data_IF_129869355455
#
_entry.id   IF_129869355455
#
_cell.length_a   1.000
_cell.length_b   1.000
_cell.length_c   1.000
_cell.angle_alpha   90.00
_cell.angle_beta   90.00
_cell.angle_gamma   90.00
#
_symmetry.space_group_name_H-M   'P 1'
#
loop_
_entity.id
_entity.type
_entity.pdbx_description
1 polymer ?
#
# COMPACT_ATOMS: atom_id res chain seq x y z
N UNK A 1 -29.41 -46.18 0.33
CA UNK A 1 -28.64 -45.76 -0.91
C UNK A 1 -28.54 -44.48 -1.51
N UNK A 2 -27.54 -43.52 -1.38
CA UNK A 2 -26.10 -43.77 -2.31
C UNK A 2 -26.93 -42.60 -3.77
N UNK A 3 -26.48 -41.09 -3.46
CA UNK A 3 -25.40 -40.47 -3.47
C UNK A 3 -25.46 -39.22 -4.48
N UNK A 4 -25.03 -38.68 -5.28
CA UNK A 4 -23.66 -37.88 -4.63
C UNK A 4 -24.29 -36.49 -5.11
N UNK A 5 -23.33 -35.59 -3.89
CA UNK A 5 -23.31 -34.03 -4.95
C UNK A 5 -21.98 -33.92 -5.55
N UNK A 6 -22.23 -33.17 -6.44
CA UNK A 6 -21.04 -32.68 -7.08
C UNK A 6 -21.42 -30.76 -7.60
N UNK A 7 -20.50 -30.31 -7.03
CA UNK A 7 -20.15 -28.76 -7.67
C UNK A 7 -19.54 -28.64 -8.89
N UNK A 8 -20.31 -28.96 -9.89
CA UNK A 8 -19.38 -28.21 -11.26
C UNK A 8 -19.63 -26.84 -11.44
N UNK A 9 -18.03 -26.54 -11.56
CA UNK A 9 -17.12 -25.95 -11.77
C UNK A 9 -16.01 -25.81 -11.22
N UNK A 10 -15.33 -26.56 -11.35
CA UNK A 10 -13.72 -26.96 -11.51
C UNK A 10 -12.71 -25.75 -12.45
N UNK A 11 -11.61 -25.02 -11.64
CA UNK A 11 -11.25 -24.14 -12.39
C UNK A 11 -10.58 -24.44 -13.40
N UNK A 12 -10.49 -24.34 -14.55
CA UNK A 12 -10.06 -24.58 -15.99
C UNK A 12 -8.52 -23.84 -16.35
N UNK A 13 -7.85 -23.22 -15.13
CA UNK A 13 -6.76 -22.88 -15.99
C UNK A 13 -6.30 -21.68 -16.89
N UNK A 14 -7.27 -21.20 -17.40
CA UNK A 14 -6.84 -19.79 -17.88
C UNK A 14 -6.80 -18.58 -16.67
N UNK A 15 -7.37 -18.99 -15.99
CA UNK A 15 -6.91 -18.35 -14.65
C UNK A 15 -5.99 -18.71 -13.86
N UNK A 16 -5.12 -19.88 -14.38
CA UNK A 16 -3.70 -19.76 -13.90
C UNK A 16 -2.82 -19.09 -13.92
N UNK A 17 -2.30 -18.28 -15.06
CA UNK A 17 -1.27 -17.52 -15.44
C UNK A 17 -1.83 -16.11 -15.10
N UNK A 18 -3.11 -15.89 -14.51
CA UNK A 18 -3.55 -14.51 -13.94
C UNK A 18 -3.41 -14.39 -12.73
N UNK A 19 -3.40 -15.80 -11.87
CA UNK A 19 -2.80 -15.96 -10.62
C UNK A 19 -1.78 -15.85 -10.26
N UNK A 20 -0.63 -16.23 -10.65
CA UNK A 20 0.63 -16.36 -10.97
C UNK A 20 0.99 -14.75 -10.74
N UNK A 21 0.72 -14.01 -12.29
CA UNK A 21 1.17 -13.23 -12.70
C UNK A 21 0.79 -11.78 -11.82
N UNK A 22 -0.88 -12.07 -11.09
CA UNK A 22 -1.33 -10.87 -9.94
C UNK A 22 -0.73 -11.21 -8.30
N UNK A 23 0.46 -12.49 -8.34
CA UNK A 23 0.74 -12.83 -6.93
C UNK A 23 2.20 -12.12 -7.13
N UNK A 24 2.38 -12.37 -8.21
CA UNK A 24 4.10 -12.23 -8.69
C UNK A 24 3.65 -10.45 -8.38
N UNK A 25 3.07 -9.95 -8.96
CA UNK A 25 2.91 -8.40 -9.32
C UNK A 25 2.28 -7.52 -7.82
N UNK A 26 1.84 -8.47 -7.03
CA UNK A 26 1.48 -7.78 -6.06
C UNK A 26 2.67 -8.09 -4.96
N UNK A 27 3.45 -9.36 -5.06
CA UNK A 27 4.30 -9.35 -3.66
C UNK A 27 5.80 -8.58 -4.44
N UNK A 28 6.47 -8.74 -5.49
CA UNK A 28 7.18 -7.59 -6.25
C UNK A 28 7.09 -6.32 -5.67
N UNK A 29 5.55 -5.99 -5.69
CA UNK A 29 5.31 -4.54 -5.18
C UNK A 29 5.77 -4.19 -3.82
N UNK A 30 4.33 -5.18 -2.91
CA UNK A 30 4.98 -4.41 -1.07
C UNK A 30 6.02 -5.53 -0.46
N UNK A 31 6.70 -6.52 -1.15
CA UNK A 31 8.02 -6.77 -0.62
C UNK A 31 8.73 -5.80 -0.30
N UNK A 32 9.28 -5.25 -1.75
CA UNK A 32 9.98 -4.26 -1.68
C UNK A 32 9.57 -3.05 -0.54
N UNK A 33 8.35 -2.50 -0.19
CA UNK A 33 7.01 -1.57 0.46
C UNK A 33 8.00 -1.63 2.11
N UNK A 34 7.80 -3.16 1.89
CA UNK A 34 8.07 -3.67 3.81
C UNK A 34 9.02 -3.75 4.00
N UNK A 35 10.28 -3.92 3.17
CA UNK A 35 11.74 -3.85 3.11
C UNK A 35 12.26 -2.30 3.64
N UNK A 36 11.52 -1.38 2.56
CA UNK A 36 11.96 -0.21 2.92
C UNK A 36 11.07 0.45 4.51
N UNK A 37 10.23 -0.22 4.68
CA UNK A 37 9.67 0.43 6.05
C UNK A 37 10.13 -0.16 7.18
N UNK A 38 11.25 -1.49 6.78
CA UNK A 38 12.09 -1.74 8.12
C UNK A 38 13.11 -0.74 8.62
N UNK A 39 13.96 -0.28 7.26
CA UNK A 39 14.60 0.74 7.36
C UNK A 39 14.47 1.98 7.84
N UNK A 40 13.08 2.33 7.46
CA UNK A 40 12.35 3.50 7.93
C UNK A 40 12.41 3.42 9.23
N UNK A 41 11.75 2.45 9.89
CA UNK A 41 11.53 2.48 11.05
C UNK A 41 12.31 2.41 12.01
N UNK A 42 13.46 1.55 11.35
CA UNK A 42 15.14 1.45 11.95
C UNK A 42 15.35 3.00 12.22
N UNK A 43 15.43 3.76 11.44
CA UNK A 43 15.98 5.04 11.52
C UNK A 43 15.85 6.00 12.47
N UNK A 44 14.31 5.67 13.01
CA UNK A 44 13.43 6.69 13.95
C UNK A 44 13.48 5.56 15.59
N UNK A 45 14.29 4.65 15.45
CA UNK A 45 14.46 4.33 16.81
C UNK A 45 15.42 5.25 17.39
N UNK A 46 15.83 4.94 19.15
CA UNK A 46 16.68 5.51 19.45
C UNK A 46 18.20 4.44 19.48
N UNK A 47 19.87 4.96 19.45
CA UNK A 47 20.18 4.20 19.50
C UNK A 47 20.64 3.00 20.44
N UNK A 48 20.53 2.99 21.57
CA UNK A 48 20.07 1.87 22.65
C UNK A 48 18.98 0.89 22.77
N UNK A 49 18.39 1.18 21.70
CA UNK A 49 16.98 0.25 21.44
C UNK A 49 17.65 -0.89 20.32
N UNK A 50 18.28 -1.36 20.76
CA UNK A 50 19.14 -2.11 19.83
C UNK A 50 18.48 -3.55 19.29
N UNK A 51 17.60 -4.09 20.48
CA UNK A 51 16.95 -5.16 20.10
C UNK A 51 16.02 -4.78 18.93
N UNK A 52 15.02 -3.60 19.02
CA UNK A 52 14.11 -3.42 18.20
C UNK A 52 15.23 -3.07 16.66
N UNK A 53 16.55 -2.50 16.64
CA UNK A 53 17.13 -2.44 15.31
C UNK A 53 17.40 -3.36 14.76
N UNK A 54 17.87 -4.35 15.62
CA UNK A 54 18.40 -6.01 15.29
C UNK A 54 16.82 -6.71 14.47
N UNK A 55 15.59 -6.67 15.36
CA UNK A 55 14.25 -7.02 14.38
C UNK A 55 13.73 -6.01 13.45
N UNK A 56 14.04 -4.99 13.11
CA UNK A 56 13.91 -4.34 12.23
C UNK A 56 15.07 -4.84 11.20
N UNK A 57 16.44 -4.77 11.21
CA UNK A 57 17.18 -5.16 10.40
C UNK A 57 16.73 -6.71 9.82
N UNK A 58 16.10 -7.86 10.61
CA UNK A 58 16.18 -8.96 9.90
C UNK A 58 14.41 -8.91 9.38
N UNK A 59 13.79 -7.80 9.47
CA UNK A 59 12.40 -7.79 8.60
C UNK A 59 13.18 -7.21 7.24
N UNK A 60 13.99 -6.24 6.98
CA UNK A 60 14.74 -6.11 5.55
C UNK A 60 15.22 -7.16 4.68
N UNK A 61 15.90 -7.92 5.91
CA UNK A 61 16.49 -9.10 5.30
C UNK A 61 15.60 -10.35 4.74
N UNK A 62 14.26 -10.87 5.79
CA UNK A 62 13.41 -10.81 5.14
C UNK A 62 12.46 -10.58 4.24
N UNK A 63 12.59 -9.37 3.84
CA UNK A 63 11.74 -8.80 2.55
C UNK A 63 12.86 -8.64 1.48
N UNK A 64 13.99 -8.28 1.61
CA UNK A 64 14.85 -8.43 0.35
C UNK A 64 15.11 -10.11 -0.22
N UNK A 65 15.21 -11.18 0.48
CA UNK A 65 15.12 -12.23 0.44
C UNK A 65 13.81 -12.75 -0.46
N UNK A 66 12.60 -12.45 -0.04
CA UNK A 66 11.03 -12.63 -0.68
C UNK A 66 11.27 -11.62 -2.02
N UNK A 67 11.94 -10.71 -2.08
CA UNK A 67 11.65 -9.32 -3.16
C UNK A 67 12.88 -9.91 -4.59
N UNK A 68 13.93 -10.41 -4.10
CA UNK A 68 14.95 -10.95 -4.99
C UNK A 68 13.96 -12.86 -5.51
N UNK A 69 13.50 -13.25 -4.76
CA UNK A 69 12.61 -14.66 -5.03
C UNK A 69 11.64 -14.46 -5.78
N UNK A 70 10.53 -13.41 -5.72
CA UNK A 70 9.64 -12.85 -6.60
C UNK A 70 9.83 -12.59 -7.96
N UNK A 71 11.13 -11.66 -7.78
CA UNK A 71 11.72 -11.32 -9.57
C UNK A 71 12.73 -12.28 -10.34
N UNK A 72 12.98 -14.23 -9.22
CA UNK A 72 13.41 -14.60 -10.60
C UNK A 72 12.35 -15.66 -10.46
N UNK A 73 11.03 -15.51 -9.97
CA UNK A 73 9.77 -16.31 -10.77
C UNK A 73 9.44 -15.71 -11.56
N UNK A 74 8.72 -16.42 -12.72
CA UNK A 74 7.87 -15.40 -13.75
C UNK A 74 6.54 -16.28 -14.06
N UNK A 75 5.77 -15.92 -15.36
CA UNK A 75 4.58 -16.00 -15.40
C UNK A 75 4.10 -17.33 -16.15
N UNK A 76 5.44 -18.48 -16.34
CA UNK A 76 5.19 -20.04 -16.36
C UNK A 76 5.40 -20.48 -14.94
N UNK A 77 5.66 -19.94 -14.00
CA UNK A 77 6.20 -20.11 -12.98
C UNK A 77 5.04 -21.50 -12.05
N UNK A 78 5.14 -22.73 -11.73
CA UNK A 78 4.12 -23.82 -11.51
C UNK A 78 3.53 -23.17 -10.52
N UNK A 79 2.04 -22.63 -10.68
CA UNK A 79 0.91 -22.21 -9.55
C UNK A 79 0.99 -22.74 -7.83
N UNK A 80 1.09 -23.86 -7.81
CA UNK A 80 1.61 -24.46 -6.53
C UNK A 80 2.64 -24.00 -6.25
N UNK A 81 3.66 -23.97 -6.58
CA UNK A 81 4.99 -23.23 -6.23
C UNK A 81 4.49 -21.75 -5.88
N UNK A 82 3.92 -20.77 -6.50
CA UNK A 82 3.29 -19.50 -6.35
C UNK A 82 2.07 -19.93 -5.21
N UNK A 83 1.62 -20.50 -4.95
CA UNK A 83 0.33 -20.95 -3.57
C UNK A 83 1.19 -21.21 -2.34
N UNK A 84 2.31 -21.75 -2.46
CA UNK A 84 3.04 -21.92 -1.62
C UNK A 84 3.60 -20.98 -1.08
N UNK A 85 4.57 -20.04 -1.85
CA UNK A 85 5.05 -18.92 -1.83
C UNK A 85 4.36 -17.40 -1.38
N UNK A 86 3.18 -17.67 -1.73
CA UNK A 86 1.97 -16.92 -1.15
C UNK A 86 1.88 -16.69 0.13
N UNK A 87 1.43 -18.20 0.59
CA UNK A 87 1.80 -18.83 2.06
C UNK A 87 2.39 -18.16 3.37
N UNK A 88 3.71 -18.51 2.65
CA UNK A 88 4.73 -17.78 3.45
C UNK A 88 5.30 -16.60 3.32
N UNK A 89 4.92 -15.87 2.24
CA UNK A 89 4.86 -14.20 2.26
C UNK A 89 3.87 -13.57 2.97
N UNK A 90 2.53 -14.07 3.05
CA UNK A 90 1.59 -13.72 3.71
C UNK A 90 2.05 -14.24 5.49
N UNK A 91 2.81 -14.85 5.74
CA UNK A 91 2.91 -15.11 7.17
C UNK A 91 4.32 -14.15 7.62
N UNK A 92 5.49 -13.81 6.83
CA UNK A 92 6.23 -12.46 6.22
C UNK A 92 5.31 -11.19 6.85
N UNK A 93 4.28 -10.80 6.30
CA UNK A 93 3.70 -9.49 6.30
C UNK A 93 2.91 -9.79 7.91
N UNK A 94 2.84 -10.67 8.03
CA UNK A 94 1.62 -11.01 9.53
C UNK A 94 2.98 -10.64 10.31
N UNK A 95 3.62 -11.21 10.65
CA UNK A 95 4.55 -11.02 11.85
C UNK A 95 5.53 -9.57 11.64
N UNK A 96 5.74 -8.36 10.32
CA UNK A 96 5.91 -7.57 10.48
C UNK A 96 4.77 -6.76 10.73
N UNK A 97 3.59 -6.89 10.42
CA UNK A 97 2.33 -6.08 10.96
C UNK A 97 2.39 -6.43 12.44
N UNK A 98 2.76 -7.64 13.37
CA UNK A 98 2.88 -7.62 14.92
C UNK A 98 3.87 -6.60 15.18
N UNK A 99 4.83 -7.18 14.69
CA UNK A 99 5.97 -5.86 15.21
C UNK A 99 5.86 -4.33 14.75
N UNK A 100 5.09 -4.24 13.59
CA UNK A 100 5.22 -2.82 13.50
C UNK A 100 3.60 -2.59 14.76
N UNK A 101 2.34 -3.36 15.48
CA UNK A 101 1.54 -2.80 16.76
C UNK A 101 2.24 -2.76 17.50
N UNK A 102 3.64 -4.23 17.67
CA UNK A 102 4.45 -3.46 18.95
C UNK A 102 4.99 -2.42 19.10
N UNK A 103 5.98 -1.82 18.17
CA UNK A 103 6.50 -0.55 18.23
C UNK A 103 5.35 0.79 18.48
N UNK A 104 4.19 0.40 18.04
CA UNK A 104 2.97 1.59 18.50
C UNK A 104 2.44 1.48 19.25
N UNK A 105 2.49 0.52 20.44
CA UNK A 105 2.46 0.21 21.90
C UNK A 105 3.13 0.62 22.71
N UNK A 106 4.43 0.10 22.48
CA UNK A 106 5.92 1.35 23.14
C UNK A 106 5.97 2.68 22.73
N UNK A 107 5.60 3.42 21.82
CA UNK A 107 5.26 4.84 21.28
C UNK A 107 4.12 5.04 21.84
N UNK A 108 3.03 4.52 22.19
CA UNK A 108 1.57 5.33 22.61
C UNK A 108 1.37 5.17 24.31
N UNK A 109 2.55 4.25 24.94
CA UNK A 109 2.74 4.42 26.13
C UNK A 109 3.83 4.82 26.93
N UNK A 110 4.73 5.85 26.14
CA UNK A 110 5.35 6.68 26.10
C UNK A 110 7.19 5.89 26.85
N UNK A 111 7.33 4.74 26.51
CA UNK A 111 8.24 3.27 26.71
C UNK A 111 9.77 3.90 25.56
N UNK A 112 9.41 4.59 24.67
CA UNK A 112 10.77 5.06 24.01
C UNK A 112 10.57 6.77 23.76
N UNK A 113 11.03 7.04 24.96
CA UNK A 113 11.06 8.93 25.04
C UNK A 113 12.42 9.27 24.19
N UNK A 114 12.09 10.12 23.15
CA UNK A 114 13.47 10.48 21.84
C UNK A 114 13.30 9.36 20.70
N UNK A 115 12.53 8.98 20.85
CA UNK A 115 12.11 8.03 19.07
C UNK A 115 11.45 8.76 18.27
N UNK A 116 11.71 9.29 17.15
CA UNK A 116 11.41 10.16 15.96
C UNK A 116 10.65 9.05 14.94
N UNK A 117 10.16 7.64 15.13
CA UNK A 117 9.04 7.63 14.05
C UNK A 117 7.74 8.34 14.54
N UNK A 118 6.61 8.79 13.86
CA UNK A 118 5.45 9.46 14.00
C UNK A 118 4.07 8.08 14.53
N UNK A 119 3.63 8.09 15.56
CA UNK A 119 2.59 6.69 16.01
C UNK A 119 1.84 6.73 14.71
N UNK A 120 1.24 8.04 14.14
CA UNK A 120 0.62 7.46 12.61
C UNK A 120 1.37 7.04 11.20
N UNK A 121 2.81 7.36 11.20
CA UNK A 121 3.18 6.70 10.17
C UNK A 121 3.71 4.75 10.89
N UNK A 122 3.77 4.37 12.17
CA UNK A 122 3.77 3.39 12.66
C UNK A 122 2.75 2.62 12.25
N UNK A 123 1.05 2.91 12.82
CA UNK A 123 0.15 2.97 12.13
C UNK A 123 -0.08 2.77 10.64
N UNK A 124 0.02 3.46 10.07
CA UNK A 124 -0.06 3.52 8.13
C UNK A 124 0.45 2.47 7.87
N UNK A 125 1.86 2.32 7.94
CA UNK A 125 3.24 0.85 7.44
C UNK A 125 2.42 -0.49 7.52
N UNK A 126 1.94 -0.15 8.87
CA UNK A 126 1.26 -1.71 9.35
C UNK A 126 -0.18 -1.92 8.77
N UNK A 127 -1.03 -0.73 8.50
CA UNK A 127 -2.47 -0.91 7.52
C UNK A 127 -1.75 -1.60 5.62
N UNK A 128 -0.79 -1.15 5.42
CA UNK A 128 -0.37 -1.49 4.31
C UNK A 128 0.19 -3.04 4.38
N UNK A 129 1.31 -3.61 5.77
CA UNK A 129 1.34 -4.75 5.59
C UNK A 129 -0.51 -5.93 6.11
N UNK A 130 -0.90 -5.47 6.46
CA UNK A 130 -2.26 -5.90 6.40
C UNK A 130 -3.01 -5.97 5.45
N UNK A 131 -3.22 -4.93 4.41
CA UNK A 131 -3.47 -4.89 3.05
C UNK A 131 -2.68 -6.44 2.48
N UNK A 132 -1.38 -6.04 2.28
CA UNK A 132 -0.80 -7.32 1.73
C UNK A 132 -1.06 -8.55 2.60
N UNK A 133 -1.32 -8.61 3.85
CA UNK A 133 -1.44 -9.97 4.31
C UNK A 133 -2.71 -10.60 3.72
N UNK A 134 -3.61 -9.44 3.92
CA UNK A 134 -5.26 -9.90 3.28
C UNK A 134 -5.59 -10.24 1.48
N UNK A 135 -4.59 -9.23 0.83
CA UNK A 135 -4.32 -9.45 -0.50
C UNK A 135 -3.79 -10.71 -0.84
N UNK A 136 -2.54 -11.65 -0.33
CA UNK A 136 -2.01 -13.00 -0.72
C UNK A 136 -3.60 -13.65 0.19
N UNK A 137 -4.02 -13.75 0.91
CA UNK A 137 -4.93 -14.57 1.43
C UNK A 137 -6.52 -14.40 0.45
N UNK A 138 -6.69 -13.51 -0.03
CA UNK A 138 -7.85 -13.49 -0.94
C UNK A 138 -7.52 -13.95 -2.70
N UNK A 139 -5.99 -13.84 -2.67
CA UNK A 139 -5.24 -14.85 -4.35
C UNK A 139 -5.31 -16.07 -3.81
N UNK A 140 -4.75 -16.72 -2.85
CA UNK A 140 -4.75 -18.15 -2.63
C UNK A 140 -5.94 -18.84 -2.71
N UNK A 141 -7.25 -18.04 -1.83
CA UNK A 141 -8.50 -19.05 -1.57
C UNK A 141 -9.04 -18.43 -3.31
N UNK A 142 -8.91 -18.19 -3.84
CA UNK A 142 -9.94 -17.40 -4.96
C UNK A 142 -10.46 -16.91 -5.05
N UNK A 143 -10.87 -15.72 -4.08
CA UNK A 143 -11.81 -14.82 -3.80
C UNK A 143 -11.34 -13.04 -3.78
N UNK A 144 -10.79 -13.30 -4.90
CA UNK A 144 -10.88 -11.73 -5.21
C UNK A 144 -12.45 -10.97 -5.18
N UNK A 145 -12.79 -9.98 -5.08
CA UNK A 145 -13.59 -9.11 -4.84
C UNK A 145 -14.21 -8.49 -6.65
N UNK A 146 -15.54 -8.68 -6.63
CA UNK A 146 -16.29 -8.12 -7.38
C UNK A 146 -15.86 -6.14 -7.94
N UNK A 147 -15.78 -6.29 -9.10
CA UNK A 147 -15.15 -4.80 -9.39
C UNK A 147 -16.21 -3.88 -8.35
N UNK A 148 -17.39 -3.93 -8.23
CA UNK A 148 -17.91 -2.28 -7.81
C UNK A 148 -17.77 -2.44 -6.20
N UNK A 149 -17.62 -4.07 -6.15
CA UNK A 149 -16.91 -3.88 -3.88
C UNK A 149 -15.13 -3.07 -3.97
N UNK A 150 -14.58 -4.05 -5.01
CA UNK A 150 -13.37 -3.41 -5.01
C UNK A 150 -12.81 -2.01 -5.23
N UNK A 151 -13.92 -1.12 -6.65
CA UNK A 151 -13.52 0.30 -7.02
C UNK A 151 -13.50 0.90 -5.44
N UNK A 152 -14.28 0.62 -4.58
CA UNK A 152 -14.88 1.23 -3.23
C UNK A 152 -13.99 1.02 -2.52
N UNK A 153 -13.39 -0.38 -1.99
CA UNK A 153 -12.27 -0.44 -1.12
C UNK A 153 -11.19 -0.11 -1.51
N UNK A 154 -10.72 0.01 -2.49
CA UNK A 154 -9.42 0.24 -2.91
C UNK A 154 -9.26 1.63 -2.90
N UNK A 155 -10.26 2.40 -2.97
CA UNK A 155 -10.46 3.59 -2.94
C UNK A 155 -10.20 4.23 -1.58
N UNK A 156 -10.75 3.48 -0.53
CA UNK A 156 -10.88 4.01 1.07
C UNK A 156 -9.89 3.46 1.96
N UNK A 157 -8.93 2.61 1.05
CA UNK A 157 -7.73 2.41 1.52
C UNK A 157 -6.29 3.80 0.93
N UNK A 158 -6.55 3.31 -0.30
CA UNK A 158 -5.70 4.41 -0.82
C UNK A 158 -5.75 5.56 -0.60
N UNK A 159 -7.07 6.48 -0.58
CA UNK A 159 -7.24 7.76 -0.34
C UNK A 159 -6.55 8.17 1.32
N UNK A 160 -6.76 7.02 1.88
CA UNK A 160 -6.25 7.25 3.27
C UNK A 160 -4.71 7.82 3.04
N UNK A 161 -4.26 6.52 2.47
CA UNK A 161 -2.97 6.45 2.52
C UNK A 161 -2.09 8.12 1.81
N UNK A 162 -2.59 8.30 0.45
CA UNK A 162 -2.51 9.35 0.36
C UNK A 162 -2.79 10.79 1.40
N UNK A 163 -3.77 10.58 2.16
CA UNK A 163 -4.09 11.60 3.10
C UNK A 163 -2.86 11.82 4.18
N UNK A 164 -2.30 10.13 4.55
CA UNK A 164 -1.29 10.56 5.71
C UNK A 164 -0.12 11.03 5.23
N UNK A 165 0.19 10.73 3.52
CA UNK A 165 1.59 10.78 2.92
C UNK A 165 1.72 12.42 2.79
N UNK A 166 0.86 13.48 2.62
CA UNK A 166 0.84 14.60 2.10
C UNK A 166 1.27 15.16 3.38
N UNK A 167 0.54 14.88 5.06
CA UNK A 167 0.60 15.00 6.13
C UNK A 167 2.86 14.93 6.53
N UNK A 168 2.94 13.54 6.17
CA UNK A 168 4.15 13.43 6.48
C UNK A 168 5.03 14.58 5.89
N UNK A 169 4.83 14.48 4.73
CA UNK A 169 5.94 15.28 3.49
C UNK A 169 5.87 16.64 4.33
N UNK A 170 4.31 17.66 4.67
CA UNK A 170 4.32 18.45 5.48
C UNK A 170 5.32 18.63 6.85
N UNK A 171 5.39 17.37 7.24
CA UNK A 171 6.31 17.40 8.60
C UNK A 171 7.47 17.07 8.76
N UNK A 172 7.76 16.79 7.43
CA UNK A 172 9.04 16.28 7.39
C UNK A 172 10.06 17.08 6.80
N UNK A 173 9.35 17.72 5.86
CA UNK A 173 9.87 19.09 4.97
C UNK A 173 10.59 20.68 6.44
N UNK A 174 11.68 21.34 6.12
CA UNK A 174 11.77 21.99 6.99
C UNK A 174 10.76 23.46 7.22
N UNK A 175 10.87 23.77 8.40
CA UNK A 175 9.70 24.64 8.32
C UNK A 175 10.06 26.20 7.74
N UNK A 176 11.36 25.56 7.22
CA UNK A 176 11.20 27.14 6.89
C UNK A 176 11.07 27.06 4.99
N UNK A 177 11.02 25.78 4.42
CA UNK A 177 10.16 25.54 3.40
C UNK A 177 8.34 25.50 3.13
N UNK A 178 8.24 26.93 3.66
CA UNK A 178 7.06 27.13 3.07
C UNK A 178 6.20 26.93 2.65
N UNK A 179 6.69 27.42 1.36
CA UNK A 179 5.55 27.44 0.01
C UNK A 179 5.15 25.40 0.07
N UNK A 180 6.35 25.25 -0.12
CA UNK A 180 6.41 23.59 -0.20
C UNK A 180 5.13 22.94 1.40
N UNK A 181 5.77 22.90 2.23
CA UNK A 181 4.87 22.80 3.49
C UNK A 181 3.24 22.93 3.55
N UNK A 182 2.88 24.38 2.95
CA UNK A 182 1.70 25.08 2.46
C UNK A 182 1.03 23.90 1.18
N UNK A 183 1.81 23.87 0.13
CA UNK A 183 1.42 22.98 -0.69
C UNK A 183 1.02 21.12 -0.35
N UNK A 184 2.40 20.71 0.77
CA UNK A 184 1.38 19.70 1.83
C UNK A 184 0.19 19.71 1.95
N UNK A 185 0.23 20.72 2.92
CA UNK A 185 -1.10 20.70 3.95
C UNK A 185 -2.01 20.61 2.88
N UNK A 186 -2.45 21.43 1.64
CA UNK A 186 -3.57 21.55 0.57
C UNK A 186 -4.04 20.28 0.43
N UNK A 187 -2.71 19.28 -0.05
CA UNK A 187 -3.35 18.05 -0.73
C UNK A 187 -3.67 17.22 0.76
N UNK A 188 -3.66 17.38 2.22
CA UNK A 188 -3.64 16.63 2.76
C UNK A 188 -5.07 17.16 3.28
N UNK A 189 -5.35 18.39 2.62
CA UNK A 189 -6.90 18.80 3.27
C UNK A 189 -7.74 18.03 1.90
N UNK A 190 -6.98 17.90 0.73
CA UNK A 190 -8.14 17.45 -0.53
C UNK A 190 -8.11 15.88 -0.66
N UNK A 191 -7.30 15.21 0.09
CA UNK A 191 -7.48 13.61 0.35
C UNK A 191 -8.84 13.54 1.86
N UNK A 192 -8.22 14.71 2.44
CA UNK A 192 -9.11 14.27 3.79
C UNK A 192 -10.12 14.19 3.63
N UNK A 193 -11.30 15.42 2.57
CA UNK A 193 -11.78 15.67 1.79
C UNK A 193 -12.73 13.92 1.13
N UNK A 194 -11.67 13.78 -0.08
CA UNK A 194 -11.62 12.67 -0.99
C UNK A 194 -12.03 11.24 0.12
N UNK A 195 -11.56 10.97 1.13
CA UNK A 195 -11.61 10.01 1.90
C UNK A 195 -13.28 10.18 2.47
N UNK A 196 -13.67 11.05 3.19
CA UNK A 196 -14.40 11.08 3.36
C UNK A 196 -15.60 11.04 2.85
N UNK A 197 -15.50 11.48 1.35
CA UNK A 197 -16.70 10.99 0.26
C UNK A 197 -16.44 9.52 0.03
N UNK A 198 -15.39 8.94 0.03
CA UNK A 198 -14.89 7.30 -0.29
C UNK A 198 -15.77 6.70 0.29
N UNK A 199 -15.58 7.31 1.78
CA UNK A 199 -16.62 6.28 3.28
C UNK A 199 -18.10 6.56 3.41
N UNK A 200 -18.64 7.22 2.83
CA UNK A 200 -19.45 7.90 2.64
C UNK A 200 -20.36 7.12 1.94
N UNK A 201 -19.87 6.61 0.15
CA UNK A 201 -19.88 5.86 -1.12
C UNK A 201 -20.02 4.84 -0.25
N UNK A 202 -19.08 4.06 0.59
CA UNK A 202 -19.01 3.08 0.85
C UNK A 202 -20.27 2.95 1.92
N UNK A 203 -20.61 3.57 3.02
CA UNK A 203 -21.55 3.50 4.10
C UNK A 203 -22.86 3.29 3.40
N UNK A 204 -23.25 3.68 2.12
CA UNK A 204 -24.47 3.86 1.00
C UNK A 204 -24.29 2.38 0.22
N UNK A 205 -23.68 1.47 0.35
CA UNK A 205 -23.67 0.11 -0.59
C UNK A 205 -24.39 -0.63 -0.06
N UNK A 206 -25.21 -1.46 -1.00
CA UNK A 206 -25.14 -1.71 -2.43
C UNK A 206 -25.30 -0.15 -3.75
N UNK A 207 -26.74 0.34 -2.81
CA UNK A 207 -27.18 1.40 -3.52
C UNK A 207 -26.31 2.47 -4.27
N UNK A 208 -25.20 2.33 -3.54
CA UNK A 208 -24.34 3.44 -4.44
C UNK A 208 -22.98 2.88 -5.55
N UNK A 209 -23.00 1.71 -5.88
CA UNK A 209 -22.66 1.11 -6.77
C UNK A 209 -23.02 1.05 -8.06
N UNK A 210 -23.34 2.06 -8.46
CA UNK A 210 -24.26 2.31 -9.55
C UNK A 210 -22.69 2.55 -10.67
N UNK A 211 -23.17 2.44 -11.90
CA UNK A 211 -22.03 2.53 -12.87
C UNK A 211 -21.62 4.21 -12.77
N UNK A 212 -22.97 4.90 -13.07
CA UNK A 212 -22.59 6.89 -13.03
C UNK A 212 -22.07 6.99 -11.97
N UNK A 213 -22.03 6.86 -10.42
CA UNK A 213 -21.34 6.99 -9.03
C UNK A 213 -20.25 6.47 -9.36
N UNK A 214 -20.10 5.20 -9.76
CA UNK A 214 -18.30 5.13 -9.91
C UNK A 214 -17.29 5.68 -10.36
N UNK A 215 -17.91 6.21 -11.82
CA UNK A 215 -17.44 6.49 -12.93
C UNK A 215 -16.88 7.68 -12.45
N UNK A 216 -17.95 8.66 -11.90
CA UNK A 216 -17.46 9.94 -11.09
C UNK A 216 -16.71 9.96 -10.25
N UNK A 217 -16.67 9.18 -9.33
CA UNK A 217 -15.90 8.70 -8.38
C UNK A 217 -14.39 8.52 -9.00
N UNK A 218 -14.49 7.41 -9.34
CA UNK A 218 -12.94 7.31 -10.22
C UNK A 218 -12.38 8.82 -10.76
N UNK A 219 -12.68 9.45 -11.29
CA UNK A 219 -12.62 10.38 -12.44
C UNK A 219 -12.00 11.62 -11.45
N UNK A 220 -12.99 11.95 -10.35
CA UNK A 220 -12.75 13.05 -9.08
C UNK A 220 -11.33 12.48 -8.53
N UNK A 221 -11.28 11.35 -8.07
CA UNK A 221 -10.03 10.96 -7.30
C UNK A 221 -8.53 11.02 -8.44
N UNK A 222 -8.86 10.84 -9.38
CA UNK A 222 -7.31 10.93 -10.49
C UNK A 222 -7.15 11.66 -10.59
N UNK A 223 -7.70 12.97 -10.43
CA UNK A 223 -7.13 13.96 -10.94
C UNK A 223 -6.49 14.55 -9.62
N UNK A 224 -6.50 14.20 -8.55
CA UNK A 224 -5.93 14.71 -7.72
C UNK A 224 -4.72 13.56 -7.13
N UNK A 225 -5.22 12.58 -7.42
CA UNK A 225 -3.97 11.08 -7.43
C UNK A 225 -2.86 11.80 -8.24
N UNK A 226 -2.92 11.86 -9.51
CA UNK A 226 -2.20 12.29 -10.53
C UNK A 226 -1.32 13.71 -10.23
N UNK A 227 -2.08 14.84 -9.58
CA UNK A 227 -1.82 15.58 -9.08
C UNK A 227 -0.62 15.78 -7.96
N UNK A 228 -1.13 14.93 -7.16
CA UNK A 228 -0.29 14.29 -5.86
C UNK A 228 0.65 13.32 -6.09
N UNK A 229 0.88 12.61 -6.87
CA UNK A 229 1.86 12.01 -7.67
C UNK A 229 3.57 12.67 -8.27
N UNK A 230 2.73 13.59 -8.70
CA UNK A 230 3.91 14.38 -10.06
C UNK A 230 4.89 15.39 -8.43
N UNK A 231 3.81 16.17 -7.77
CA UNK A 231 4.62 16.47 -6.36
C UNK A 231 4.90 15.82 -5.94
N UNK A 232 4.71 14.58 -5.54
CA UNK A 232 5.85 13.52 -5.20
C UNK A 232 6.88 13.28 -6.03
N UNK A 233 6.92 13.04 -6.94
CA UNK A 233 8.07 13.18 -7.94
C UNK A 233 9.24 13.91 -8.02
N UNK A 234 8.47 15.51 -7.92
CA UNK A 234 9.03 16.83 -7.98
C UNK A 234 9.74 16.72 -6.84
N UNK A 235 8.98 16.48 -5.40
CA UNK A 235 10.16 16.33 -4.21
C UNK A 235 11.15 15.51 -3.93
N UNK A 236 10.84 14.41 -4.02
CA UNK A 236 11.99 13.24 -4.87
C UNK A 236 13.56 13.92 -5.29
N UNK A 237 12.86 14.23 -7.10
CA UNK A 237 13.73 14.98 -7.66
C UNK A 237 14.89 16.27 -6.85
N UNK A 238 14.08 16.65 -6.33
CA UNK A 238 14.57 18.05 -5.32
C UNK A 238 15.53 17.96 -4.21
N UNK A 239 15.08 16.85 -3.31
CA UNK A 239 15.72 16.15 -2.46
C UNK A 239 17.08 15.77 -3.12
N UNK A 240 17.06 14.43 -4.15
CA UNK A 240 17.95 13.88 -4.30
C UNK A 240 19.04 14.97 -5.01
N UNK A 241 18.51 15.85 -5.39
CA UNK A 241 19.68 17.62 -5.53
C UNK A 241 20.20 18.21 -4.94
N UNK A 242 19.30 18.18 -3.89
CA UNK A 242 19.83 18.71 -2.32
C UNK A 242 19.29 20.32 -2.54
N UNK A 243 18.23 20.47 -3.17
CA UNK A 243 17.59 21.95 -3.51
C UNK A 243 16.67 22.16 -2.86
N UNK A 244 16.01 21.20 -1.69
CA UNK A 244 15.03 21.82 -0.68
C UNK A 244 15.92 20.90 0.73
N UNK A 245 15.30 21.84 2.06
CA UNK A 245 15.94 21.73 3.41
C UNK A 245 14.43 20.65 3.70
N UNK A 246 14.69 19.28 4.38
CA UNK A 246 14.06 18.59 4.73
C UNK A 246 14.81 17.15 5.75
N UNK A 247 14.31 16.69 6.65
CA UNK A 247 15.05 15.41 7.28
C UNK A 247 13.87 14.11 6.39
N UNK A 248 13.48 14.40 4.91
CA UNK A 248 12.84 13.38 4.27
C UNK A 248 14.26 12.53 3.47
N UNK A 249 14.46 10.97 3.89
CA UNK A 249 15.31 10.28 2.90
C UNK A 249 14.81 9.89 1.68
N UNK A 250 15.74 10.32 0.86
CA UNK A 250 15.63 10.70 -0.44
C UNK A 250 14.45 9.30 -1.17
N UNK A 251 15.09 8.25 -0.30
CA UNK A 251 14.44 6.63 -0.67
C UNK A 251 12.75 6.66 -0.23
N UNK A 252 12.46 7.56 1.26
CA UNK A 252 11.26 7.97 1.11
C UNK A 252 10.42 8.62 0.46
N UNK A 253 11.05 9.28 -0.28
CA UNK A 253 10.29 10.21 -1.24
C UNK A 253 9.62 9.72 -2.30
N UNK A 254 11.09 8.91 -2.90
CA UNK A 254 10.73 7.91 -4.03
C UNK A 254 9.89 6.42 -3.62
N UNK A 255 9.45 6.20 -2.27
CA UNK A 255 8.76 5.21 -1.93
C UNK A 255 6.92 5.69 -2.20
N UNK A 256 6.73 7.08 -1.12
CA UNK A 256 5.47 7.33 -1.36
C UNK A 256 4.99 7.51 -2.51
N UNK A 257 5.87 8.09 -3.30
CA UNK A 257 6.02 8.49 -4.97
C UNK A 257 5.78 7.11 -5.71
N UNK A 258 6.15 6.29 -5.36
CA UNK A 258 5.88 4.62 -5.80
C UNK A 258 4.35 4.52 -5.84
N UNK A 259 4.07 4.49 -4.09
CA UNK A 259 2.56 4.15 -4.13
C UNK A 259 1.24 4.98 -4.88
N UNK A 260 1.73 5.95 -5.01
CA UNK A 260 0.56 6.88 -5.62
C UNK A 260 0.58 6.43 -6.80
N UNK A 261 1.79 6.34 -7.72
CA UNK A 261 1.28 5.42 -9.22
C UNK A 261 1.14 4.25 -8.99
N UNK A 262 1.38 3.80 -8.00
CA UNK A 262 0.62 2.26 -7.88
C UNK A 262 -1.24 2.24 -7.72
N UNK A 263 -1.25 2.99 -6.99
CA UNK A 263 -2.64 3.86 -7.16
C UNK A 263 -3.72 4.65 -8.43
N UNK A 264 -3.03 5.19 -9.20
CA UNK A 264 -3.16 5.33 -10.01
C UNK A 264 -2.96 4.10 -11.33
N UNK A 265 -2.32 3.14 -11.59
CA UNK A 265 -2.54 1.97 -11.90
C UNK A 265 -4.03 1.42 -11.54
N UNK A 266 -4.66 0.79 -10.87
CA UNK A 266 -5.88 0.53 -9.71
C UNK A 266 -6.64 1.74 -10.75
N UNK A 267 -6.78 2.73 -9.78
CA UNK A 267 -7.60 3.93 -10.70
C UNK A 267 -7.92 3.48 -12.17
N UNK A 268 -7.57 3.01 -13.26
CA UNK A 268 -7.05 3.24 -14.70
C UNK A 268 -7.45 1.94 -15.13
N UNK A 269 -7.39 0.75 -14.59
CA UNK A 269 -7.24 -0.48 -14.25
C UNK A 269 -9.42 -0.28 -14.15
N UNK A 270 -9.41 -0.16 -13.15
CA UNK A 270 -10.69 0.00 -13.07
C UNK A 270 -11.85 0.70 -13.52
N UNK A 271 -11.13 1.98 -14.17
CA UNK A 271 -11.96 2.77 -14.74
C UNK A 271 -12.01 2.05 -16.45
N UNK A 272 -11.16 1.65 -16.83
CA UNK A 272 -11.15 0.22 -18.24
C UNK A 272 -12.56 -0.04 -18.36
N UNK A 273 -12.17 -0.95 -17.12
CA UNK A 273 -12.97 -1.93 -16.74
C UNK A 273 -14.80 -1.53 -16.28
N UNK A 274 -14.74 -0.48 -16.22
CA UNK A 274 -16.16 -0.17 -15.76
C UNK A 274 -16.83 0.37 -16.73
N UNK A 275 -16.16 1.31 -17.85
CA UNK A 275 -16.04 1.82 -18.94
C UNK A 275 -16.49 0.51 -20.55
N UNK A 276 -15.67 -0.27 -20.20
CA UNK A 276 -15.33 -1.15 -21.84
C UNK A 276 -14.19 -0.65 -22.46
N UNK A 277 -13.64 0.04 -22.17
CA UNK A 277 -12.61 0.41 -22.95
C UNK A 277 -13.11 1.89 -23.90
N UNK A 278 -14.23 2.63 -23.23
CA UNK A 278 -14.61 3.35 -24.66
C UNK A 278 -14.59 5.16 -24.62
N UNK A 279 -13.12 5.12 -23.64
CA UNK A 279 -13.08 6.51 -23.14
C UNK A 279 -11.49 7.08 -24.16
#
# INVERSE_FOLDING_TARGET
MNGEDSPLHADTGVTSGLFVERSLNEIRFWSRIMKEHSLFLRLGFRAEDTQLIQEANQFYRIFERIEQTAHSFNNQTDPEQIRRFNSEVQQAATNIFFFKRKILGLILTCKLPGQNNFPLLVDHTSREANYFRKRLLELNEGKLQALPEAIIKENVFFLRIMADHAKFIGHLLDPSERKLVDLARNFSNDFDQLLYQARDLESMKPQSQTVPLLDQFLDQNRVSVVSLRDFKKTARDLIEQCKIKSIIHPLLADHVFREADRFIEIIDMFDAHLTGGTR
#
